data_IF_570317235964
#
_entry.id   IF_570317235964
#
_cell.length_a   1.000
_cell.length_b   1.000
_cell.length_c   1.000
_cell.angle_alpha   90.00
_cell.angle_beta   90.00
_cell.angle_gamma   90.00
#
_symmetry.space_group_name_H-M   'P 1'
#
loop_
_entity.id
_entity.type
_entity.pdbx_description
1 polymer ?
#
# COMPACT_ATOMS: atom_id res chain seq x y z
N UNK A 1 22.19 -0.77 12.16
CA UNK A 1 21.43 -0.32 13.19
C UNK A 1 20.13 -0.02 12.72
N UNK A 2 19.10 -1.06 13.27
CA UNK A 2 17.98 -0.67 12.47
C UNK A 2 16.85 -0.02 12.68
N UNK A 3 16.97 1.31 12.64
CA UNK A 3 16.49 2.64 13.29
C UNK A 3 14.32 2.02 13.63
N UNK A 4 14.00 2.34 14.95
CA UNK A 4 12.81 2.37 14.52
C UNK A 4 11.62 3.66 13.98
N UNK A 5 10.71 3.24 13.83
CA UNK A 5 9.55 3.82 12.99
C UNK A 5 9.51 5.65 13.22
N UNK A 6 9.92 5.60 15.01
CA UNK A 6 9.65 6.71 15.35
C UNK A 6 10.98 7.71 15.28
N UNK A 7 11.97 7.01 15.39
CA UNK A 7 13.23 7.21 15.35
C UNK A 7 14.15 7.87 13.87
N UNK A 8 12.88 6.81 12.73
CA UNK A 8 13.07 7.33 11.46
C UNK A 8 12.29 8.59 11.05
N UNK A 9 11.15 8.94 11.62
CA UNK A 9 10.90 10.43 12.18
C UNK A 9 11.09 11.41 12.31
N UNK A 10 12.04 11.08 13.50
CA UNK A 10 12.78 11.97 14.30
C UNK A 10 13.90 12.21 12.91
N UNK A 11 14.46 11.79 12.82
CA UNK A 11 15.93 12.02 12.04
C UNK A 11 15.38 12.47 10.56
N UNK A 12 13.87 12.26 9.74
CA UNK A 12 13.25 12.97 8.95
C UNK A 12 13.64 14.07 8.91
N UNK A 13 12.51 14.42 9.85
CA UNK A 13 12.62 15.84 10.84
C UNK A 13 13.78 16.84 10.89
N UNK A 14 15.02 15.83 11.58
CA UNK A 14 15.79 16.54 11.55
C UNK A 14 16.71 16.93 10.06
N UNK A 15 16.70 15.87 9.72
CA UNK A 15 17.51 16.14 8.49
C UNK A 15 16.97 17.11 7.47
N UNK A 16 15.26 17.53 7.25
CA UNK A 16 15.12 18.48 6.70
C UNK A 16 15.12 20.12 7.35
N UNK A 17 15.44 19.73 8.79
CA UNK A 17 15.64 20.91 8.84
C UNK A 17 17.49 21.91 8.82
N UNK A 18 17.94 20.30 8.46
CA UNK A 18 19.40 20.87 8.63
C UNK A 18 19.41 21.32 6.96
N UNK A 19 18.99 20.42 5.77
CA UNK A 19 18.71 20.84 4.86
C UNK A 19 18.50 22.38 4.29
N UNK A 20 17.02 22.95 5.18
CA UNK A 20 16.69 24.15 4.86
C UNK A 20 17.95 25.13 5.16
N UNK A 21 18.63 25.17 6.18
CA UNK A 21 19.86 25.98 6.40
C UNK A 21 20.81 26.15 5.26
N UNK A 22 21.05 24.82 4.46
CA UNK A 22 22.03 24.62 3.74
C UNK A 22 21.98 25.62 2.08
N UNK A 23 22.96 26.32 1.49
CA UNK A 23 22.79 26.45 0.07
C UNK A 23 22.24 25.68 -0.60
N UNK A 24 21.24 26.14 -1.80
CA UNK A 24 21.37 25.25 -3.11
C UNK A 24 22.20 25.88 -4.40
N UNK A 25 22.36 25.21 -5.18
CA UNK A 25 22.94 25.79 -6.51
C UNK A 25 23.65 24.58 -7.44
N UNK A 26 24.25 25.50 -8.40
CA UNK A 26 25.28 23.99 -9.29
C UNK A 26 26.07 24.68 -9.81
N UNK A 27 27.28 23.74 -10.05
CA UNK A 27 28.43 24.04 -11.05
C UNK A 27 27.79 25.00 -12.02
N UNK A 28 29.25 26.16 -12.66
CA UNK A 28 28.76 26.76 -13.43
C UNK A 28 29.76 27.21 -13.96
N UNK A 29 30.30 27.70 -15.84
CA UNK A 29 31.55 28.75 -16.04
C UNK A 29 31.15 30.09 -16.21
N UNK A 30 32.10 30.64 -15.36
CA UNK A 30 32.14 32.25 -15.23
C UNK A 30 32.78 32.81 -16.65
N UNK A 31 31.92 33.18 -17.66
CA UNK A 31 32.78 33.79 -18.73
C UNK A 31 33.48 32.84 -19.51
N UNK A 32 33.14 31.68 -19.86
CA UNK A 32 33.84 30.24 -20.39
C UNK A 32 34.93 29.95 -19.50
N UNK A 33 35.43 30.33 -18.47
CA UNK A 33 36.93 31.04 -18.28
C UNK A 33 37.11 30.06 -16.79
N UNK A 34 36.08 30.57 -15.93
CA UNK A 34 36.10 30.81 -14.77
C UNK A 34 34.95 29.39 -14.39
N UNK A 35 36.08 28.39 -13.09
CA UNK A 35 34.45 27.39 -12.25
C UNK A 35 34.04 28.17 -11.62
N UNK A 36 32.89 28.24 -11.33
CA UNK A 36 32.11 28.83 -10.34
C UNK A 36 30.72 28.35 -9.62
N UNK A 37 29.99 28.68 -8.83
CA UNK A 37 29.11 27.92 -8.88
C UNK A 37 27.82 29.35 -8.70
N UNK A 38 26.72 28.80 -9.33
CA UNK A 38 25.36 29.40 -9.51
C UNK A 38 24.32 29.14 -7.64
N UNK A 39 24.15 30.09 -7.04
CA UNK A 39 24.11 30.33 -5.80
C UNK A 39 21.77 30.44 -6.06
N UNK A 40 21.70 29.56 -6.45
CA UNK A 40 19.90 29.52 -6.38
C UNK A 40 19.26 29.96 -5.04
N UNK A 41 19.56 29.55 -3.84
CA UNK A 41 19.53 29.87 -2.61
C UNK A 41 20.39 29.70 -1.62
N UNK A 42 20.54 30.67 -0.24
CA UNK A 42 21.36 30.77 0.99
C UNK A 42 20.74 30.89 1.64
N UNK A 43 20.07 30.81 3.02
CA UNK A 43 19.57 31.42 3.82
C UNK A 43 19.91 32.11 4.71
N UNK A 44 20.92 32.34 5.01
CA UNK A 44 22.26 32.88 5.70
C UNK A 44 23.10 33.99 4.92
N UNK A 45 22.99 33.56 3.88
CA UNK A 45 23.12 34.69 2.76
C UNK A 45 22.62 35.02 1.44
N UNK A 46 21.26 35.44 1.78
CA UNK A 46 20.17 35.57 0.88
C UNK A 46 20.26 37.10 -0.15
N UNK A 47 21.76 37.94 0.36
CA UNK A 47 22.11 38.74 -0.90
C UNK A 47 22.99 37.95 -1.48
N UNK A 48 23.46 36.58 -1.93
CA UNK A 48 23.75 36.07 -2.69
C UNK A 48 23.47 35.10 -3.58
N UNK A 49 21.88 35.07 -3.56
CA UNK A 49 20.76 34.47 -4.08
C UNK A 49 20.61 34.87 -5.33
N UNK A 50 20.96 34.18 -6.62
CA UNK A 50 20.81 34.77 -8.57
C UNK A 50 22.14 34.98 -8.67
N UNK A 51 22.99 35.03 -7.49
CA UNK A 51 24.80 35.07 -7.89
C UNK A 51 25.28 34.43 -8.47
N UNK A 52 26.65 34.10 -9.39
CA UNK A 52 27.68 33.43 -9.37
C UNK A 52 28.92 33.93 -8.66
N UNK A 53 29.63 32.96 -8.12
CA UNK A 53 30.43 32.72 -7.06
C UNK A 53 31.70 31.93 -7.76
N UNK A 54 32.98 32.35 -8.02
CA UNK A 54 34.33 31.94 -8.29
C UNK A 54 34.49 31.41 -7.71
N UNK A 55 34.75 29.45 -8.19
CA UNK A 55 35.09 28.65 -7.06
C UNK A 55 36.44 29.17 -6.34
N UNK A 56 37.35 29.61 -7.02
CA UNK A 56 38.99 29.93 -6.34
C UNK A 56 38.89 30.78 -5.18
N UNK A 57 37.93 31.60 -5.19
CA UNK A 57 37.80 32.25 -4.25
C UNK A 57 36.96 31.26 -2.69
N UNK A 58 37.85 32.27 -1.63
CA UNK A 58 37.24 31.45 -0.33
C UNK A 58 35.59 31.46 -0.48
N UNK A 59 34.45 32.18 -0.56
CA UNK A 59 32.97 31.95 -0.34
C UNK A 59 32.66 30.54 -1.49
N UNK A 60 33.59 30.95 -2.57
CA UNK A 60 33.19 29.63 -3.76
C UNK A 60 33.61 28.29 -3.09
N UNK A 61 34.12 28.25 -2.59
CA UNK A 61 35.02 27.22 -1.76
C UNK A 61 33.88 26.57 -0.70
N UNK A 62 33.70 27.41 0.25
CA UNK A 62 32.83 26.88 1.33
C UNK A 62 31.29 27.29 0.67
N UNK A 63 30.53 27.42 -0.12
CA UNK A 63 29.70 27.45 -0.87
C UNK A 63 29.68 26.20 -1.46
N UNK A 64 30.66 25.80 -2.19
CA UNK A 64 30.95 24.00 -3.00
C UNK A 64 30.64 23.04 -2.03
N UNK A 65 31.06 23.40 -0.79
CA UNK A 65 31.79 22.28 0.18
C UNK A 65 30.27 22.23 1.26
N UNK A 66 29.46 23.28 1.19
CA UNK A 66 27.65 23.75 2.08
C UNK A 66 27.10 22.79 0.69
N UNK A 67 27.24 23.12 -0.41
CA UNK A 67 26.22 21.88 -1.61
C UNK A 67 26.51 20.18 -1.89
N UNK A 68 27.80 20.20 -1.18
CA UNK A 68 27.88 18.97 -1.31
C UNK A 68 27.47 18.26 0.12
N UNK A 69 27.60 19.05 0.84
CA UNK A 69 27.24 18.43 2.48
C UNK A 69 25.53 18.21 2.34
N UNK A 70 24.85 19.38 1.58
CA UNK A 70 23.30 19.43 1.42
C UNK A 70 22.86 18.08 0.53
N UNK A 71 23.79 17.80 -0.23
CA UNK A 71 23.70 16.38 -1.46
C UNK A 71 23.73 15.52 -0.36
N UNK A 72 24.72 15.37 0.05
CA UNK A 72 24.53 14.02 1.31
C UNK A 72 23.46 13.72 2.22
N UNK A 73 23.02 14.82 2.34
CA UNK A 73 21.73 15.00 3.61
C UNK A 73 20.85 14.20 2.72
N UNK A 74 20.50 15.05 1.27
CA UNK A 74 19.28 14.76 0.52
C UNK A 74 19.52 13.57 0.25
N UNK A 75 20.43 12.88 0.01
CA UNK A 75 20.37 11.45 -0.22
C UNK A 75 19.82 10.59 0.91
N UNK A 76 20.58 11.11 2.27
CA UNK A 76 19.88 10.54 3.68
C UNK A 76 18.79 10.90 3.57
N UNK A 77 17.76 11.46 3.64
CA UNK A 77 16.55 12.01 3.71
C UNK A 77 15.67 11.38 2.73
N UNK A 78 15.81 10.61 1.56
CA UNK A 78 15.55 9.86 0.36
C UNK A 78 15.58 8.08 0.81
N UNK A 79 16.61 7.64 1.60
CA UNK A 79 16.62 6.75 2.45
C UNK A 79 15.89 6.61 3.19
N UNK A 80 15.66 7.14 4.03
CA UNK A 80 14.62 7.99 5.69
C UNK A 80 13.17 8.03 5.01
N UNK A 81 12.95 8.51 3.90
CA UNK A 81 11.44 8.43 3.76
C UNK A 81 10.98 7.33 3.08
N UNK A 82 12.01 6.53 2.12
CA UNK A 82 11.76 5.38 1.77
C UNK A 82 11.45 4.53 2.53
N UNK A 83 12.29 4.09 3.67
CA UNK A 83 11.88 3.47 5.16
C UNK A 83 10.63 3.89 5.49
N UNK A 84 10.26 5.69 5.61
CA UNK A 84 8.81 5.69 6.14
C UNK A 84 7.54 5.23 5.66
N UNK A 85 7.98 5.26 3.87
CA UNK A 85 7.03 5.04 2.81
C UNK A 85 6.62 3.48 3.14
N UNK A 86 7.56 2.69 3.08
CA UNK A 86 7.43 1.29 3.53
C UNK A 86 6.63 0.81 5.08
N UNK A 87 7.48 1.57 5.81
CA UNK A 87 6.88 1.22 7.29
C UNK A 87 5.66 1.82 7.77
N UNK A 88 5.42 2.75 7.13
CA UNK A 88 3.79 3.55 7.30
C UNK A 88 2.46 2.83 6.82
N UNK A 89 2.87 2.31 5.68
CA UNK A 89 2.17 1.42 5.27
C UNK A 89 2.22 -0.37 5.59
N UNK A 90 3.19 -0.68 6.00
CA UNK A 90 3.13 -1.93 6.70
C UNK A 90 2.43 -1.41 8.48
N UNK A 91 2.72 -0.57 8.82
CA UNK A 91 1.96 -0.07 10.17
C UNK A 91 0.53 0.16 10.19
N UNK A 92 0.01 0.92 9.05
CA UNK A 92 -1.49 0.33 8.65
C UNK A 92 -2.20 -0.23 8.63
N UNK A 93 -1.44 -1.36 7.89
CA UNK A 93 -1.85 -2.61 7.69
C UNK A 93 -1.84 -3.65 8.93
N UNK A 94 -1.07 -3.32 9.74
CA UNK A 94 -0.67 -3.85 11.86
C UNK A 94 -2.15 -3.46 12.11
N UNK A 95 -2.48 -2.23 11.87
CA UNK A 95 -3.53 -1.65 12.61
C UNK A 95 -4.84 -1.51 11.75
N UNK A 96 -5.26 -2.29 10.41
CA UNK A 96 -5.75 -2.55 9.52
C UNK A 96 -6.88 -1.25 8.99
N UNK A 97 -6.15 -0.13 9.63
CA UNK A 97 -6.64 1.10 9.48
C UNK A 97 -6.72 1.77 7.87
N UNK A 98 -6.39 0.74 6.92
CA UNK A 98 -6.12 1.47 5.82
C UNK A 98 -7.89 0.65 4.96
N UNK A 99 -7.65 -0.35 5.31
CA UNK A 99 -9.32 -0.72 4.93
C UNK A 99 -10.79 -0.31 5.82
N UNK A 100 -10.60 0.92 6.11
CA UNK A 100 -11.36 1.65 6.73
C UNK A 100 -13.02 2.19 5.67
N UNK A 101 -14.14 2.76 6.12
CA UNK A 101 -14.80 3.28 5.38
C UNK A 101 -14.90 3.90 3.98
N UNK A 102 -13.87 4.44 4.07
CA UNK A 102 -13.58 5.63 2.91
C UNK A 102 -12.75 4.68 1.69
N UNK A 103 -12.02 3.55 2.33
CA UNK A 103 -11.63 2.10 1.53
C UNK A 103 -13.37 1.54 0.92
N UNK A 104 -13.27 1.36 1.33
CA UNK A 104 -15.04 0.76 0.71
C UNK A 104 -15.45 1.37 -0.04
N UNK A 105 -16.13 2.77 0.44
CA UNK A 105 -16.54 3.22 -0.49
C UNK A 105 -15.78 3.84 -1.86
N UNK A 106 -14.72 3.68 -1.60
CA UNK A 106 -13.85 3.90 -3.25
C UNK A 106 -13.83 2.41 -3.84
N UNK A 107 -13.84 1.65 -3.20
CA UNK A 107 -14.46 -0.44 -3.69
C UNK A 107 -16.13 -0.08 -4.45
N UNK A 108 -16.81 0.59 -3.71
CA UNK A 108 -18.26 0.64 -4.59
C UNK A 108 -18.25 1.40 -5.48
N UNK A 109 -17.47 2.60 -5.29
CA UNK A 109 -17.32 3.65 -6.55
C UNK A 109 -16.33 2.60 -8.14
N UNK A 110 -15.43 2.06 -7.84
CA UNK A 110 -14.77 1.15 -8.49
C UNK A 110 -15.75 0.26 -9.36
N UNK A 111 -16.98 -0.58 -8.09
CA UNK A 111 -17.25 -1.49 -8.88
C UNK A 111 -16.51 -2.64 -9.14
N UNK A 112 -16.93 -3.89 -10.04
CA UNK A 112 -16.40 -4.94 -10.37
C UNK A 112 -15.61 -4.78 -11.59
N UNK A 113 -14.17 -4.49 -11.11
CA UNK A 113 -13.35 -3.91 -12.29
C UNK A 113 -12.47 -5.41 -13.12
N UNK A 114 -12.91 -6.56 -12.42
CA UNK A 114 -12.22 -7.32 -13.12
C UNK A 114 -12.47 -7.65 -14.31
N UNK A 115 -10.83 -7.75 -14.88
CA UNK A 115 -11.33 -7.75 -16.72
C UNK A 115 -11.83 -8.68 -17.38
N UNK A 116 -11.13 -10.21 -16.57
CA UNK A 116 -12.00 -11.37 -17.13
C UNK A 116 -13.08 -11.53 -17.47
N UNK A 117 -13.77 -12.20 -18.68
CA UNK A 117 -15.13 -12.65 -18.83
C UNK A 117 -15.37 -13.64 -18.16
N UNK A 118 -16.82 -13.23 -17.61
CA UNK A 118 -17.73 -14.34 -16.66
C UNK A 118 -18.27 -15.16 -17.88
N UNK A 119 -18.32 -16.26 -16.83
CA UNK A 119 -18.94 -17.51 -17.60
C UNK A 119 -20.43 -17.35 -18.37
N UNK A 120 -20.67 -18.15 -19.08
CA UNK A 120 -21.81 -17.22 -20.61
C UNK A 120 -22.91 -17.79 -19.51
N UNK A 121 -22.94 -18.70 -18.77
CA UNK A 121 -24.12 -19.68 -17.56
C UNK A 121 -23.67 -18.67 -16.39
N UNK A 122 -23.64 -17.64 -16.08
CA UNK A 122 -23.11 -17.31 -14.69
C UNK A 122 -24.28 -16.97 -13.82
N UNK A 123 -23.80 -17.91 -12.09
CA UNK A 123 -24.93 -17.19 -11.62
C UNK A 123 -25.18 -16.22 -11.14
N UNK A 124 -26.62 -15.84 -10.71
CA UNK A 124 -26.94 -14.48 -10.66
C UNK A 124 -27.57 -14.15 -9.21
N UNK A 125 -27.14 -13.44 -8.58
CA UNK A 125 -27.91 -13.00 -7.18
C UNK A 125 -27.99 -11.58 -7.45
N UNK A 126 -29.10 -10.81 -7.05
CA UNK A 126 -29.48 -9.38 -7.31
C UNK A 126 -28.94 -9.41 -8.79
N UNK A 127 -28.42 -8.43 -8.29
CA UNK A 127 -27.74 -7.27 -10.04
C UNK A 127 -26.22 -7.86 -10.13
N UNK A 128 -25.98 -9.15 -9.35
CA UNK A 128 -24.79 -9.56 -9.68
C UNK A 128 -24.53 -10.65 -10.49
N UNK A 129 -23.47 -11.28 -10.94
CA UNK A 129 -23.22 -12.15 -12.05
C UNK A 129 -21.90 -12.93 -11.51
N UNK A 130 -21.86 -14.05 -11.05
CA UNK A 130 -20.96 -14.49 -10.06
C UNK A 130 -19.88 -15.56 -11.01
N UNK A 131 -18.61 -15.67 -10.91
CA UNK A 131 -18.24 -16.87 -11.53
C UNK A 131 -18.91 -18.24 -11.42
N UNK A 132 -18.30 -18.49 -10.18
CA UNK A 132 -19.30 -19.79 -9.90
C UNK A 132 -19.99 -19.88 -8.77
N UNK A 133 -20.58 -20.99 -8.50
CA UNK A 133 -22.07 -20.82 -8.04
C UNK A 133 -21.65 -20.86 -6.04
N UNK A 134 -20.21 -21.17 -5.87
CA UNK A 134 -19.63 -20.97 -4.69
C UNK A 134 -19.89 -19.83 -3.79
N UNK A 135 -19.04 -19.00 -5.08
CA UNK A 135 -19.32 -17.25 -4.95
C UNK A 135 -20.68 -16.79 -4.44
N UNK A 136 -21.66 -17.28 -5.81
CA UNK A 136 -22.91 -16.73 -5.34
C UNK A 136 -23.83 -17.09 -3.66
N UNK A 137 -23.17 -18.49 -3.48
CA UNK A 137 -23.88 -18.51 -2.33
C UNK A 137 -22.81 -17.66 -0.85
N UNK A 138 -21.79 -17.85 -1.28
CA UNK A 138 -20.98 -16.78 -0.09
C UNK A 138 -21.32 -15.48 -0.08
N UNK A 139 -22.20 -14.78 -1.36
CA UNK A 139 -22.56 -13.20 -1.67
C UNK A 139 -24.24 -13.44 -1.06
N UNK A 140 -24.87 -14.79 -1.02
CA UNK A 140 -26.08 -14.80 -0.04
C UNK A 140 -25.97 -14.91 1.30
N UNK A 141 -24.58 -15.74 1.43
CA UNK A 141 -24.52 -15.84 3.29
C UNK A 141 -23.98 -14.18 3.76
N UNK A 142 -22.98 -13.78 3.13
CA UNK A 142 -22.93 -12.29 3.06
C UNK A 142 -24.22 -11.09 3.76
N UNK A 143 -25.19 -11.15 2.36
CA UNK A 143 -26.30 -10.70 2.89
C UNK A 143 -27.54 -10.64 3.78
N UNK A 144 -27.42 -12.31 4.24
CA UNK A 144 -27.95 -12.93 5.08
C UNK A 144 -27.42 -12.32 6.28
N UNK A 145 -26.30 -12.33 6.64
CA UNK A 145 -25.23 -11.80 7.74
C UNK A 145 -25.73 -10.21 8.29
N UNK A 146 -25.78 -9.57 7.11
CA UNK A 146 -25.87 -8.26 7.16
C UNK A 146 -24.64 -7.18 6.51
N UNK A 147 -23.96 -7.45 5.94
CA UNK A 147 -23.26 -7.02 5.26
C UNK A 147 -22.92 -6.82 4.23
N UNK A 148 -22.56 -5.45 3.97
CA UNK A 148 -22.24 -4.97 2.68
C UNK A 148 -20.86 -5.27 1.80
N UNK A 149 -21.22 -5.77 0.69
CA UNK A 149 -19.90 -5.90 0.11
C UNK A 149 -19.94 -5.86 -1.76
N UNK A 150 -18.61 -5.58 -2.11
CA UNK A 150 -18.28 -5.43 -3.87
C UNK A 150 -17.45 -6.65 -4.06
N UNK A 151 -17.91 -7.49 -5.26
CA UNK A 151 -17.67 -8.44 -5.57
C UNK A 151 -16.51 -8.33 -7.11
N UNK A 152 -15.59 -8.54 -6.77
CA UNK A 152 -14.34 -8.42 -7.92
C UNK A 152 -13.83 -7.05 -7.80
N UNK A 153 -13.99 -6.26 -6.81
CA UNK A 153 -13.42 -4.89 -7.01
C UNK A 153 -11.42 -5.34 -7.03
N UNK A 154 -11.28 -3.81 -7.79
CA UNK A 154 -9.40 -4.43 -8.24
C UNK A 154 -8.62 -3.85 -6.52
N UNK A 155 -7.77 -4.86 -6.56
CA UNK A 155 -7.05 -4.21 -5.09
C UNK A 155 -5.35 -4.56 -5.65
N UNK A 156 -4.71 -3.32 -5.38
CA UNK A 156 -3.21 -3.04 -5.69
C UNK A 156 -2.86 -3.74 -4.31
N UNK A 157 -2.20 -4.84 -4.86
CA UNK A 157 -1.14 -5.45 -3.80
C UNK A 157 0.77 -5.01 -3.60
N UNK A 158 1.22 -4.86 -4.78
CA UNK A 158 2.26 -3.97 -4.74
C UNK A 158 2.51 -2.76 -6.22
N UNK A 159 3.31 -2.27 -6.51
CA UNK A 159 3.51 -1.16 -7.34
C UNK A 159 3.41 -2.59 -8.90
N UNK A 160 2.51 -2.21 -9.50
CA UNK A 160 1.74 -2.66 -10.72
C UNK A 160 1.50 -3.99 -10.66
N UNK A 161 1.03 -4.47 -9.17
CA UNK A 161 0.41 -6.17 -9.58
C UNK A 161 -0.55 -5.48 -8.89
N UNK A 162 -1.85 -6.04 -9.65
CA UNK A 162 -3.18 -5.70 -9.41
C UNK A 162 -4.10 -7.34 -9.13
N UNK A 163 -4.45 -7.39 -7.71
CA UNK A 163 -5.52 -8.47 -7.89
C UNK A 163 -6.96 -7.82 -7.45
N UNK A 164 -7.70 -9.37 -8.12
CA UNK A 164 -9.24 -8.80 -7.58
C UNK A 164 -9.72 -10.01 -6.81
N UNK A 165 -9.68 -9.72 -5.63
CA UNK A 165 -10.45 -10.85 -4.35
C UNK A 165 -11.89 -10.51 -4.98
N UNK A 166 -12.46 -11.80 -4.37
CA UNK A 166 -14.28 -12.28 -4.90
C UNK A 166 -14.90 -11.22 -3.84
N UNK A 167 -14.62 -10.95 -2.97
CA UNK A 167 -15.43 -10.13 -1.91
C UNK A 167 -13.99 -9.11 -1.44
N UNK A 168 -14.69 -7.81 -1.39
CA UNK A 168 -14.24 -6.85 -0.10
C UNK A 168 -15.46 -6.76 0.55
N UNK A 169 -15.99 -6.86 2.17
CA UNK A 169 -16.75 -6.77 2.69
C UNK A 169 -16.69 -5.75 3.81
N UNK A 170 -17.43 -4.93 4.24
CA UNK A 170 -17.46 -3.99 5.11
C UNK A 170 -18.19 -4.38 6.23
N UNK A 171 -17.71 -4.24 7.53
CA UNK A 171 -17.95 -4.95 9.04
C UNK A 171 -18.25 -3.89 9.88
N UNK A 172 -19.48 -3.24 9.89
CA UNK A 172 -19.70 -1.91 11.04
C UNK A 172 -19.48 -2.28 11.89
N UNK A 173 -19.26 -3.31 12.92
CA UNK A 173 -18.85 -3.96 14.46
C UNK A 173 -17.42 -3.38 14.91
N UNK A 174 -16.56 -3.58 13.16
CA UNK A 174 -15.11 -3.49 13.74
C UNK A 174 -14.71 -2.00 13.34
N UNK A 175 -15.81 -1.43 12.27
CA UNK A 175 -15.00 -0.27 11.42
C UNK A 175 -14.41 -0.40 10.34
N UNK A 176 -13.82 -1.49 9.83
CA UNK A 176 -13.70 -1.91 8.85
C UNK A 176 -13.75 -2.89 7.90
N UNK A 177 -13.15 -3.30 6.63
CA UNK A 177 -13.61 -4.20 5.77
C UNK A 177 -12.40 -5.16 6.03
N UNK A 178 -12.72 -5.97 5.31
CA UNK A 178 -12.05 -8.09 5.04
C UNK A 178 -12.27 -8.19 3.96
N UNK A 179 -11.22 -8.79 3.58
CA UNK A 179 -11.08 -9.63 2.49
C UNK A 179 -11.19 -10.95 2.19
N UNK A 180 -12.62 -11.58 1.45
CA UNK A 180 -12.73 -12.98 1.29
C UNK A 180 -12.24 -13.50 -0.10
N UNK A 181 -11.62 -14.56 0.01
CA UNK A 181 -11.07 -15.35 -1.32
C UNK A 181 -11.65 -16.32 -1.31
N UNK A 182 -12.19 -17.03 -2.06
CA UNK A 182 -12.53 -18.45 -2.77
C UNK A 182 -11.96 -19.69 -3.74
N UNK A 183 -11.09 -20.43 -2.93
CA UNK A 183 -10.26 -21.28 -4.35
C UNK A 183 -11.34 -22.89 -4.54
N UNK A 184 -11.93 -22.69 -5.79
CA UNK A 184 -13.23 -23.84 -5.93
C UNK A 184 -12.49 -24.79 -6.80
N UNK A 185 -10.93 -24.99 -7.01
CA UNK A 185 -10.65 -25.93 -7.78
C UNK A 185 -9.65 -26.78 -6.61
N UNK A 186 -9.29 -26.99 -5.96
CA UNK A 186 -8.29 -27.31 -5.00
C UNK A 186 -7.31 -28.88 -5.45
N UNK A 187 -8.45 -29.53 -6.41
CA UNK A 187 -8.54 -31.01 -6.78
C UNK A 187 -7.31 -30.71 -8.38
N UNK A 188 -7.32 -29.68 -8.66
CA UNK A 188 -6.50 -29.37 -10.00
C UNK A 188 -5.17 -28.48 -9.53
N UNK A 189 -4.28 -29.73 -9.94
CA UNK A 189 -3.08 -29.34 -9.47
C UNK A 189 -2.43 -28.16 -9.80
N UNK A 190 -2.74 -27.34 -11.50
CA UNK A 190 -2.28 -26.53 -12.07
C UNK A 190 -2.73 -25.29 -11.11
N UNK A 191 -4.52 -25.52 -10.78
CA UNK A 191 -5.54 -24.09 -9.68
C UNK A 191 -4.58 -23.70 -8.54
N UNK A 192 -3.83 -25.07 -8.24
CA UNK A 192 -3.44 -25.01 -6.61
C UNK A 192 -2.07 -24.14 -6.54
N UNK A 193 -0.74 -24.65 -7.37
CA UNK A 193 0.12 -23.48 -7.76
C UNK A 193 0.11 -22.06 -8.11
N UNK A 194 -1.13 -21.48 -8.55
CA UNK A 194 -2.08 -20.18 -8.69
C UNK A 194 -2.69 -19.37 -7.27
N UNK A 195 -3.30 -21.05 -6.35
CA UNK A 195 -3.59 -20.58 -5.52
C UNK A 195 -2.73 -20.37 -4.59
N UNK A 196 -2.00 -20.78 -4.03
CA UNK A 196 -0.63 -20.86 -3.33
C UNK A 196 -0.12 -19.36 -4.32
N UNK A 197 0.48 -19.11 -5.12
CA UNK A 197 0.89 -17.75 -5.59
C UNK A 197 0.33 -16.78 -4.99
N UNK A 198 -1.34 -16.70 -5.18
CA UNK A 198 -2.27 -15.49 -4.66
C UNK A 198 -1.65 -15.54 -2.91
N UNK A 199 -2.30 -16.71 -2.24
CA UNK A 199 -1.87 -16.54 -0.91
C UNK A 199 -0.37 -15.85 -0.52
N UNK A 200 0.36 -16.19 -1.11
CA UNK A 200 1.48 -15.37 -0.98
C UNK A 200 1.49 -14.40 -0.97
N UNK A 201 0.78 -14.11 -1.91
CA UNK A 201 1.48 -12.36 -2.25
C UNK A 201 0.51 -11.49 -1.16
N UNK A 202 -1.11 -11.88 -1.25
CA UNK A 202 -1.94 -11.46 0.13
C UNK A 202 -1.10 -11.23 1.20
N UNK A 203 -0.22 -12.43 1.75
CA UNK A 203 0.25 -12.40 3.02
C UNK A 203 2.08 -11.57 3.22
N UNK A 204 2.54 -11.71 1.77
CA UNK A 204 3.48 -10.56 1.29
C UNK A 204 2.91 -9.14 1.64
N UNK A 205 2.41 -8.96 1.22
CA UNK A 205 1.18 -7.98 0.97
C UNK A 205 1.33 -7.04 2.55
N UNK A 206 1.17 -8.63 3.20
CA UNK A 206 0.86 -7.86 5.35
C UNK A 206 -1.12 -8.42 5.52
N UNK A 207 -1.74 -8.86 4.53
CA UNK A 207 -2.97 -9.33 4.90
C UNK A 207 -2.72 -10.60 5.63
N UNK A 208 -3.48 -10.68 7.12
CA UNK A 208 -3.03 -11.95 7.69
C UNK A 208 -4.43 -12.37 8.27
N UNK A 209 -4.31 -13.81 7.46
CA UNK A 209 -5.46 -14.86 7.52
C UNK A 209 -5.85 -14.75 8.93
N UNK A 210 -7.12 -14.85 9.09
CA UNK A 210 -8.28 -14.31 10.15
C UNK A 210 -8.00 -13.41 10.97
N UNK A 211 -7.15 -12.24 10.25
CA UNK A 211 -7.40 -10.44 10.79
C UNK A 211 -7.85 -9.80 9.40
N UNK A 212 -7.50 -9.92 8.33
CA UNK A 212 -7.63 -9.18 7.25
C UNK A 212 -8.22 -9.82 6.07
N UNK A 213 -7.71 -10.75 5.48
CA UNK A 213 -8.32 -11.91 5.02
C UNK A 213 -8.95 -13.11 5.61
N UNK A 214 -10.15 -13.98 4.77
CA UNK A 214 -10.74 -15.33 4.91
C UNK A 214 -10.32 -15.89 3.46
N UNK A 215 -10.10 -17.33 3.67
CA UNK A 215 -9.71 -18.09 2.79
C UNK A 215 -10.75 -19.24 2.58
N UNK A 216 -11.30 -19.45 1.71
CA UNK A 216 -12.21 -20.61 1.72
C UNK A 216 -11.87 -21.37 0.60
N UNK A 217 -12.05 -22.72 0.50
CA UNK A 217 -11.88 -24.17 -0.19
C UNK A 217 -12.53 -24.27 -0.46
N UNK A 218 -12.74 -25.43 -2.02
CA UNK A 218 -13.60 -26.18 -1.87
C UNK A 218 -12.82 -27.52 -2.86
N UNK A 219 -13.38 -28.25 -3.62
CA UNK A 219 -12.77 -29.58 -4.23
C UNK A 219 -14.32 -30.34 -4.78
N UNK A 220 -13.52 -31.13 -5.90
CA UNK A 220 -14.67 -32.17 -6.11
C UNK A 220 -15.62 -33.15 -5.19
N UNK A 221 -14.04 -33.16 -4.23
CA UNK A 221 -14.73 -34.06 -2.96
C UNK A 221 -15.40 -33.72 -1.62
N UNK A 222 -14.69 -31.74 -1.01
CA UNK A 222 -15.24 -31.62 -0.04
C UNK A 222 -15.75 -30.15 -0.59
N UNK A 223 -17.01 -30.19 -0.96
CA UNK A 223 -17.89 -28.87 -0.81
C UNK A 223 -17.45 -27.83 -0.52
N UNK A 224 -18.24 -26.90 -0.75
CA UNK A 224 -18.17 -25.30 0.41
C UNK A 224 -19.39 -25.59 1.16
N UNK A 225 -18.59 -25.88 2.75
CA UNK A 225 -19.88 -25.49 4.12
C UNK A 225 -19.92 -23.97 4.11
N UNK A 226 -20.99 -23.66 3.89
CA UNK A 226 -21.45 -22.18 4.89
C UNK A 226 -21.27 -22.07 6.17
N UNK A 227 -21.28 -23.07 6.65
CA UNK A 227 -21.70 -22.81 8.20
C UNK A 227 -20.21 -22.22 8.67
N UNK A 228 -19.54 -23.04 7.65
CA UNK A 228 -17.73 -23.01 8.58
C UNK A 228 -17.05 -21.70 7.90
N UNK A 229 -17.69 -21.18 6.62
CA UNK A 229 -17.60 -19.74 6.05
C UNK A 229 -17.88 -18.73 6.80
N UNK A 230 -19.24 -19.08 7.63
CA UNK A 230 -19.94 -17.81 8.45
C UNK A 230 -18.74 -17.97 9.89
N UNK A 231 -18.62 -18.99 10.28
CA UNK A 231 -17.65 -19.40 11.52
C UNK A 231 -16.61 -18.84 11.49
N UNK A 232 -15.48 -18.47 10.20
CA UNK A 232 -14.46 -18.26 10.00
C UNK A 232 -14.82 -16.34 10.02
N UNK A 233 -16.16 -15.81 9.46
CA UNK A 233 -16.26 -14.59 9.63
C UNK A 233 -16.35 -13.90 11.00
N UNK A 234 -17.08 -14.80 11.59
CA UNK A 234 -17.26 -14.62 13.27
C UNK A 234 -16.48 -14.52 13.73
N UNK A 235 -15.44 -15.14 14.04
CA UNK A 235 -14.08 -14.99 14.24
C UNK A 235 -12.75 -14.59 13.59
N UNK A 236 -12.97 -14.05 12.92
CA UNK A 236 -12.36 -12.49 12.36
C UNK A 236 -13.02 -11.17 13.12
N UNK A 237 -14.06 -11.12 12.95
CA UNK A 237 -14.86 -10.30 13.71
C UNK A 237 -14.48 -10.12 15.18
N UNK A 238 -14.63 -11.37 15.93
CA UNK A 238 -14.06 -11.70 17.35
C UNK A 238 -12.77 -10.65 17.67
N UNK A 239 -11.74 -11.39 16.65
CA UNK A 239 -10.50 -11.10 17.24
C UNK A 239 -10.06 -9.56 17.05
N UNK A 240 -11.00 -9.15 15.80
CA UNK A 240 -10.93 -7.66 15.77
C UNK A 240 -11.55 -6.74 16.74
N UNK A 241 -12.33 -7.42 17.24
CA UNK A 241 -13.15 -6.65 18.94
C UNK A 241 -12.52 -6.46 20.04
N UNK A 242 -11.12 -7.64 20.26
CA UNK A 242 -11.06 -8.02 20.81
C UNK A 242 -9.62 -7.59 21.43
N UNK A 243 -8.77 -6.50 20.15
CA UNK A 243 -7.33 -5.83 20.23
C UNK A 243 -7.60 -4.56 20.03
N UNK A 244 -8.76 -4.40 21.38
CA UNK A 244 -8.51 -2.43 21.54
C UNK A 244 -8.30 -2.18 22.73
#
# INVERSE_FOLDING_TARGET
>A
MILSYEQAELKHDYLKKEIAKLPSGHEVMIHDKYPGIYIASWPEHPELKGKRVVLSKPEGRQCKALIEKRKALEEDLAVVEGYLQFHSFGRKMKEGLWMDRGYFDACVECGNSNPRPKPEYAPEFGDIKFRSKSEMNIAQLLTEMGYEFVYETEFEIMDDVIEYPDFTVWVPEIGRCFILEHFGRMDKREYKSDTLWKIEHYVDFGLLPGRDIVFTFESDRIPLDLEVVRQQINALIIANTTAK
#
